data_IF_499618994659
#
_entry.id   IF_499618994659
#
_cell.length_a   1.000
_cell.length_b   1.000
_cell.length_c   1.000
_cell.angle_alpha   90.00
_cell.angle_beta   90.00
_cell.angle_gamma   90.00
#
_symmetry.space_group_name_H-M   'P 1'
#
loop_
_entity.id
_entity.type
_entity.pdbx_description
1 polymer ?
#
# COMPACT_ATOMS: atom_id res chain seq x y z
N UNK A 1 58.39 -27.45 10.55
CA UNK A 1 58.14 -27.00 8.90
C UNK A 1 56.66 -26.43 8.69
N UNK A 2 57.06 -25.47 8.19
CA UNK A 2 55.36 -24.67 7.67
C UNK A 2 55.01 -25.20 6.22
N UNK A 3 53.40 -24.87 6.01
CA UNK A 3 53.46 -24.51 4.82
C UNK A 3 52.05 -23.86 5.04
N UNK A 4 52.06 -22.57 4.89
CA UNK A 4 50.37 -21.05 4.99
C UNK A 4 49.84 -21.52 3.25
N UNK A 5 48.44 -21.59 3.43
CA UNK A 5 47.99 -21.38 2.16
C UNK A 5 48.33 -20.67 1.42
N UNK A 6 48.43 -20.47 0.26
CA UNK A 6 48.84 -19.36 -1.19
C UNK A 6 47.24 -18.91 -2.00
N UNK A 7 47.55 -17.61 -1.27
CA UNK A 7 46.23 -17.08 -2.01
C UNK A 7 46.82 -17.05 -3.94
N UNK A 8 45.19 -17.15 -4.01
CA UNK A 8 45.04 -17.05 -5.93
C UNK A 8 45.72 -16.06 -6.66
N UNK A 9 46.62 -15.79 -7.63
CA UNK A 9 47.13 -14.65 -8.83
C UNK A 9 46.23 -14.41 -9.77
N UNK A 10 45.87 -13.16 -9.75
CA UNK A 10 44.97 -12.48 -10.98
C UNK A 10 45.83 -12.78 -12.12
N UNK A 11 44.66 -13.57 -13.31
CA UNK A 11 45.02 -13.61 -14.40
C UNK A 11 45.18 -12.50 -15.25
N UNK A 12 46.15 -12.23 -15.81
CA UNK A 12 46.74 -11.19 -16.67
C UNK A 12 45.22 -11.57 -18.31
N UNK A 13 44.16 -10.25 -18.32
CA UNK A 13 43.51 -10.37 -19.53
C UNK A 13 44.16 -9.11 -20.20
N UNK A 14 44.65 -9.78 -21.49
CA UNK A 14 45.03 -9.01 -22.86
C UNK A 14 44.34 -8.00 -23.30
N UNK A 15 44.49 -6.47 -23.35
CA UNK A 15 43.70 -5.44 -23.55
C UNK A 15 43.76 -5.50 -25.09
N UNK A 16 42.94 -5.46 -25.80
CA UNK A 16 42.67 -5.38 -27.72
C UNK A 16 42.15 -4.30 -27.17
N UNK A 17 42.69 -2.62 -27.82
CA UNK A 17 41.94 -1.19 -27.87
C UNK A 17 40.87 -2.00 -28.58
N UNK A 18 39.93 -1.78 -28.52
CA UNK A 18 38.74 -1.33 -29.81
C UNK A 18 37.91 0.08 -29.92
N UNK A 19 38.90 1.32 -30.17
CA UNK A 19 38.39 2.41 -30.21
C UNK A 19 36.83 2.27 -31.79
N UNK A 20 36.19 2.66 -31.00
CA UNK A 20 34.34 2.85 -32.02
C UNK A 20 34.12 4.01 -31.26
N UNK A 21 34.76 4.97 -31.87
CA UNK A 21 34.15 6.43 -32.39
C UNK A 21 32.45 6.71 -33.22
N UNK A 22 31.67 6.58 -32.13
CA UNK A 22 30.24 6.94 -33.00
C UNK A 22 30.14 8.53 -33.36
N UNK A 23 30.72 8.90 -35.00
CA UNK A 23 30.24 9.97 -34.92
C UNK A 23 29.60 9.53 -36.49
N UNK A 24 28.36 9.87 -36.44
CA UNK A 24 27.60 9.79 -37.56
C UNK A 24 28.17 10.46 -38.73
N UNK A 25 27.97 10.75 -39.66
CA UNK A 25 28.22 11.66 -40.70
C UNK A 25 27.21 12.34 -41.51
N UNK A 26 27.58 14.11 -41.33
CA UNK A 26 26.10 14.29 -41.84
C UNK A 26 26.26 14.04 -43.54
N UNK A 27 24.67 14.05 -43.89
CA UNK A 27 24.59 13.29 -45.37
C UNK A 27 24.91 14.60 -46.54
N UNK A 28 25.50 14.42 -47.48
CA UNK A 28 25.78 15.59 -48.52
C UNK A 28 24.23 15.98 -49.40
N UNK A 29 24.28 16.72 -48.95
CA UNK A 29 22.85 17.75 -50.00
C UNK A 29 23.46 17.45 -51.48
N UNK A 30 22.87 16.81 -52.44
CA UNK A 30 22.77 16.57 -53.73
C UNK A 30 21.61 17.05 -53.93
N UNK A 31 21.61 18.12 -54.70
CA UNK A 31 20.17 19.28 -55.44
C UNK A 31 20.00 18.38 -56.84
N UNK A 32 19.02 17.11 -57.03
CA UNK A 32 18.37 17.12 -58.34
C UNK A 32 17.17 17.09 -58.22
N UNK A 33 16.89 18.65 -59.29
CA UNK A 33 15.65 18.84 -59.67
C UNK A 33 14.79 18.03 -60.48
N UNK A 34 13.58 17.02 -60.03
CA UNK A 34 12.85 16.68 -61.23
C UNK A 34 11.42 17.24 -60.25
N UNK A 35 10.89 17.94 -61.08
CA UNK A 35 9.23 18.42 -61.49
C UNK A 35 8.31 16.91 -61.52
N UNK A 36 7.54 16.63 -61.32
CA UNK A 36 6.35 16.44 -61.63
C UNK A 36 5.30 15.50 -60.37
N UNK A 37 4.39 15.98 -60.44
CA UNK A 37 2.56 15.58 -60.20
C UNK A 37 2.54 15.18 -59.02
N UNK A 38 1.45 15.64 -58.29
CA UNK A 38 1.11 15.70 -56.97
C UNK A 38 -0.11 14.64 -57.33
N UNK A 39 0.11 13.46 -56.95
CA UNK A 39 -1.34 12.60 -56.22
C UNK A 39 -1.12 12.06 -54.66
N UNK A 40 -2.06 13.34 -54.07
CA UNK A 40 -2.06 13.01 -52.64
C UNK A 40 -3.38 11.63 -52.42
N UNK A 41 -2.01 10.30 -52.09
CA UNK A 41 -3.09 9.27 -51.32
C UNK A 41 -2.80 9.69 -50.08
N UNK A 42 -4.23 9.94 -49.50
CA UNK A 42 -4.22 10.10 -47.94
C UNK A 42 -4.25 8.70 -47.48
N UNK A 43 -3.06 7.92 -47.63
CA UNK A 43 -3.29 6.29 -46.70
C UNK A 43 -3.79 6.77 -45.02
N UNK A 44 -4.59 6.66 -44.36
CA UNK A 44 -5.02 6.65 -43.33
C UNK A 44 -4.19 5.17 -42.54
N UNK A 45 -3.21 6.08 -41.68
CA UNK A 45 -2.34 5.39 -41.03
C UNK A 45 -3.09 5.15 -39.61
N UNK A 46 -3.58 3.85 -39.40
CA UNK A 46 -4.69 3.66 -38.54
C UNK A 46 -3.85 3.48 -37.41
N UNK A 47 -3.82 4.57 -36.49
CA UNK A 47 -3.06 4.60 -35.11
C UNK A 47 -4.00 3.66 -34.08
N UNK A 48 -3.29 2.58 -33.55
CA UNK A 48 -3.65 1.31 -32.52
C UNK A 48 -3.91 2.54 -31.60
N UNK A 49 -4.84 2.59 -30.65
CA UNK A 49 -4.96 3.04 -29.85
C UNK A 49 -4.72 2.52 -29.07
N UNK A 50 -3.49 3.23 -27.78
CA UNK A 50 -3.08 2.66 -26.63
C UNK A 50 -4.17 1.91 -26.19
N UNK A 51 -4.02 1.06 -25.44
CA UNK A 51 -4.94 0.64 -24.36
C UNK A 51 -5.05 1.29 -23.14
N UNK A 52 -6.19 1.94 -23.07
CA UNK A 52 -6.85 3.03 -21.52
C UNK A 52 -6.29 2.23 -20.73
N UNK A 53 -5.33 2.62 -19.79
CA UNK A 53 -5.35 1.72 -18.58
C UNK A 53 -6.39 2.74 -17.65
N UNK A 54 -6.58 1.65 -17.30
CA UNK A 54 -8.10 2.55 -16.05
C UNK A 54 -7.35 2.71 -15.02
N UNK A 55 -7.78 3.90 -14.43
CA UNK A 55 -6.92 4.62 -13.13
C UNK A 55 -7.15 3.44 -12.15
N UNK A 56 -6.35 3.40 -11.54
CA UNK A 56 -5.82 2.43 -10.31
C UNK A 56 -6.53 3.19 -9.10
N UNK A 57 -7.79 1.84 -8.37
CA UNK A 57 -8.60 3.13 -7.56
C UNK A 57 -7.37 2.91 -5.76
N UNK A 58 -7.21 4.17 -5.64
CA UNK A 58 -6.18 4.26 -4.60
C UNK A 58 -6.38 3.32 -3.14
N UNK A 59 -5.09 2.84 -2.56
CA UNK A 59 -5.08 2.02 -1.17
C UNK A 59 -4.65 2.81 -0.26
N UNK A 60 -5.39 3.56 0.58
CA UNK A 60 -5.12 3.90 2.07
C UNK A 60 -5.40 2.99 2.80
N UNK A 61 -3.44 3.20 3.61
CA UNK A 61 -2.93 2.19 4.38
C UNK A 61 -2.75 2.87 6.30
N UNK A 62 -3.80 2.13 7.12
CA UNK A 62 -3.82 3.50 8.28
C UNK A 62 -3.02 1.89 9.29
N UNK A 63 -1.88 2.90 9.99
CA UNK A 63 -1.16 2.16 10.66
C UNK A 63 -1.35 3.13 11.48
N UNK A 64 -1.39 2.38 13.16
CA UNK A 64 -1.64 3.07 14.23
C UNK A 64 0.23 2.37 14.78
N UNK A 65 0.99 3.72 15.53
CA UNK A 65 2.24 3.40 16.38
C UNK A 65 1.86 3.87 17.76
N UNK A 66 2.17 2.85 18.67
CA UNK A 66 2.35 3.26 20.13
C UNK A 66 4.07 2.89 20.13
N UNK A 67 4.49 3.63 21.51
CA UNK A 67 5.93 3.18 21.88
C UNK A 67 5.47 2.83 23.31
N UNK A 68 4.49 1.97 23.36
CA UNK A 68 4.32 0.45 23.95
C UNK A 68 4.69 -0.67 23.59
N UNK A 69 4.67 -0.52 22.21
CA UNK A 69 5.11 -2.04 21.30
C UNK A 69 6.25 -1.76 21.29
N UNK A 70 6.94 -3.10 21.69
CA UNK A 70 8.20 -2.93 21.37
C UNK A 70 8.75 -2.99 19.39
N UNK A 71 9.99 -2.54 19.25
CA UNK A 71 10.50 -3.07 17.88
C UNK A 71 9.47 -1.91 16.90
N UNK A 72 8.88 -1.17 16.96
CA UNK A 72 8.30 -0.21 16.52
C UNK A 72 8.55 0.20 15.18
N UNK A 73 10.13 1.01 15.81
CA UNK A 73 10.77 1.39 14.57
C UNK A 73 11.66 0.24 13.35
N UNK A 74 11.86 -1.02 13.91
CA UNK A 74 12.08 -2.18 13.04
C UNK A 74 11.05 -2.18 12.01
N UNK A 75 9.61 -2.68 12.89
CA UNK A 75 8.75 -2.89 11.80
C UNK A 75 8.20 -1.79 10.94
N UNK A 76 7.94 -1.01 11.18
CA UNK A 76 7.67 0.58 10.60
C UNK A 76 8.93 0.72 9.61
N UNK A 77 9.85 0.30 9.33
CA UNK A 77 10.81 0.33 8.17
C UNK A 77 10.42 -0.94 7.33
N UNK A 78 10.47 -2.12 8.02
CA UNK A 78 9.84 -3.04 7.15
C UNK A 78 8.97 -3.10 6.09
N UNK A 79 7.55 -2.70 7.09
CA UNK A 79 6.14 -2.34 6.86
C UNK A 79 6.31 -1.34 5.89
N UNK A 80 7.31 -0.08 5.25
CA UNK A 80 7.52 0.59 4.35
C UNK A 80 8.20 -0.07 2.96
N UNK A 81 8.88 -0.61 3.72
CA UNK A 81 9.89 -1.27 2.40
C UNK A 81 9.50 -2.13 1.40
N UNK A 82 8.10 -3.01 2.32
CA UNK A 82 7.07 -3.62 1.61
C UNK A 82 5.87 -2.74 0.86
N UNK A 83 5.59 -1.50 1.53
CA UNK A 83 4.55 -1.01 1.07
C UNK A 83 4.84 0.29 0.19
N UNK A 84 6.24 0.70 -0.29
CA UNK A 84 6.93 1.14 -1.33
C UNK A 84 6.79 0.36 -2.94
N UNK A 85 6.91 -0.75 -2.64
CA UNK A 85 6.75 -1.62 -3.45
C UNK A 85 5.27 -1.67 -4.24
N UNK A 86 4.30 -1.39 -3.53
CA UNK A 86 3.12 -1.32 -3.96
C UNK A 86 2.62 -0.20 -5.00
N UNK A 87 2.15 -0.84 -6.45
CA UNK A 87 1.53 0.62 -7.43
C UNK A 87 1.04 1.54 -7.00
N UNK A 88 1.44 2.72 -7.29
CA UNK A 88 0.49 3.67 -7.42
C UNK A 88 -0.42 3.39 -7.75
N UNK A 89 -1.95 4.38 -7.40
CA UNK A 89 -2.09 5.25 -6.08
C UNK A 89 -2.05 4.52 -5.09
N UNK A 90 -1.30 5.02 -3.97
CA UNK A 90 -1.09 4.80 -2.86
C UNK A 90 -1.25 5.74 -1.80
N UNK A 91 -2.06 6.03 -0.45
CA UNK A 91 -1.68 6.77 0.98
C UNK A 91 -1.28 5.99 1.98
N UNK A 92 -0.14 6.75 2.74
CA UNK A 92 0.06 5.44 4.08
C UNK A 92 -0.72 6.93 5.04
N UNK A 93 -1.83 6.52 6.05
CA UNK A 93 -1.41 7.55 7.23
C UNK A 93 -0.74 6.78 8.50
N UNK A 94 -0.11 7.17 9.17
CA UNK A 94 0.46 7.14 10.25
C UNK A 94 -0.04 7.60 11.46
N UNK A 95 -0.06 7.55 12.31
CA UNK A 95 -0.40 7.86 13.57
C UNK A 95 0.10 7.61 14.66
N UNK A 96 0.84 8.71 15.57
CA UNK A 96 1.42 8.22 16.65
C UNK A 96 1.07 9.40 17.80
N UNK A 97 1.50 9.41 19.18
CA UNK A 97 0.95 9.81 19.81
C UNK A 97 2.44 11.09 19.86
N UNK A 98 1.64 12.27 20.22
CA UNK A 98 2.81 13.71 20.66
C UNK A 98 3.88 13.69 21.14
N UNK A 99 5.16 13.10 20.85
CA UNK A 99 6.56 12.86 21.74
C UNK A 99 7.33 14.22 21.06
N UNK A 100 8.10 14.29 21.32
CA UNK A 100 9.36 15.61 21.49
C UNK A 100 10.32 14.50 20.60
N UNK A 101 10.61 13.06 20.14
CA UNK A 101 11.11 12.38 19.24
C UNK A 101 10.84 12.79 18.14
N UNK A 102 11.87 12.33 17.18
CA UNK A 102 11.86 13.13 15.94
C UNK A 102 12.42 11.73 14.97
N UNK A 103 12.26 10.72 15.53
CA UNK A 103 12.60 9.38 14.90
C UNK A 103 11.90 8.88 13.95
N UNK A 104 10.17 8.50 14.14
CA UNK A 104 9.59 8.36 13.50
C UNK A 104 9.05 9.26 12.23
N UNK A 105 8.66 10.41 12.70
CA UNK A 105 8.81 11.49 11.34
C UNK A 105 10.05 11.30 10.28
N UNK A 106 11.42 11.50 11.09
CA UNK A 106 12.30 11.18 10.34
C UNK A 106 12.26 9.70 9.44
N UNK A 107 11.97 8.41 9.51
CA UNK A 107 11.87 7.40 9.02
C UNK A 107 10.94 7.63 7.74
N UNK A 108 9.55 8.30 8.36
CA UNK A 108 8.72 8.66 7.15
C UNK A 108 9.22 9.17 6.15
N UNK A 109 9.66 10.57 6.26
CA UNK A 109 10.53 11.56 5.73
C UNK A 109 11.32 10.55 4.41
N UNK A 110 11.82 9.64 4.45
CA UNK A 110 13.10 8.85 3.81
C UNK A 110 12.58 7.90 3.34
N UNK A 111 11.13 7.34 3.56
CA UNK A 111 10.71 6.27 3.06
C UNK A 111 10.12 6.71 1.36
N UNK A 112 10.13 7.73 0.97
CA UNK A 112 9.63 8.14 -0.37
C UNK A 112 8.06 7.65 -0.87
N UNK A 113 7.43 7.20 0.28
CA UNK A 113 5.89 7.43 0.11
C UNK A 113 5.23 8.50 0.57
N UNK A 114 4.13 8.34 -0.18
CA UNK A 114 3.23 9.18 -0.18
C UNK A 114 2.13 9.13 1.04
N UNK A 115 2.01 9.78 2.53
CA UNK A 115 2.08 9.72 3.62
C UNK A 115 1.35 10.48 3.84
N UNK A 116 0.49 10.65 5.25
CA UNK A 116 -0.22 12.06 6.07
C UNK A 116 0.33 11.15 7.36
N UNK A 117 1.04 12.54 8.04
CA UNK A 117 1.02 12.10 9.57
C UNK A 117 0.00 12.41 10.52
N UNK A 118 -0.05 11.80 11.06
CA UNK A 118 -1.41 12.26 12.18
C UNK A 118 -0.59 12.36 13.96
N UNK A 119 -1.25 13.36 14.36
CA UNK A 119 -0.14 12.91 15.39
C UNK A 119 -1.61 13.36 16.60
N UNK A 120 -1.64 13.31 17.95
CA UNK A 120 -2.85 13.29 19.20
C UNK A 120 -1.51 13.37 19.90
N UNK A 121 -2.41 13.87 20.98
CA UNK A 121 -2.10 14.74 22.87
C UNK A 121 -2.45 13.91 23.70
N UNK A 122 -3.72 13.33 23.94
CA UNK A 122 -4.66 12.79 24.67
C UNK A 122 -3.59 11.03 25.59
N UNK A 123 -3.59 10.86 26.59
CA UNK A 123 -2.88 9.87 27.27
C UNK A 123 -3.37 9.03 27.14
N UNK A 124 -3.16 7.47 27.41
CA UNK A 124 -4.10 6.40 26.76
C UNK A 124 -3.30 5.38 28.02
N UNK A 125 -3.66 4.81 29.10
CA UNK A 125 -3.33 3.79 29.90
C UNK A 125 -3.28 2.15 29.15
N UNK A 126 -4.50 2.14 28.69
CA UNK A 126 -5.24 0.70 27.83
C UNK A 126 -4.07 1.23 26.53
N UNK A 127 -3.17 0.23 26.12
CA UNK A 127 -2.99 -0.21 24.87
C UNK A 127 -3.99 -0.32 23.63
N UNK A 128 -4.86 -0.84 23.87
CA UNK A 128 -6.37 -1.25 22.88
C UNK A 128 -7.07 -0.07 22.36
N UNK A 129 -7.32 0.96 23.45
CA UNK A 129 -7.86 1.88 23.97
C UNK A 129 -7.39 2.97 23.23
N UNK A 130 -6.09 3.04 23.09
CA UNK A 130 -4.97 3.94 22.23
C UNK A 130 -4.85 3.92 20.82
N UNK A 131 -4.82 2.47 20.67
CA UNK A 131 -4.95 1.91 18.89
C UNK A 131 -6.16 1.94 18.56
N UNK A 132 -7.28 2.05 18.96
CA UNK A 132 -8.89 2.30 18.82
C UNK A 132 -8.90 3.85 18.36
N UNK A 133 -8.23 4.80 19.63
CA UNK A 133 -8.43 6.26 19.22
C UNK A 133 -7.53 6.53 18.12
N UNK A 134 -6.30 6.11 17.95
CA UNK A 134 -5.68 6.45 16.59
C UNK A 134 -6.38 5.84 15.21
N UNK A 135 -6.99 5.00 15.34
CA UNK A 135 -7.82 4.36 13.89
C UNK A 135 -8.94 5.17 13.73
N UNK A 136 -9.82 5.86 14.83
CA UNK A 136 -10.57 6.74 14.80
C UNK A 136 -10.34 7.97 14.31
N UNK A 137 -9.34 8.46 14.62
CA UNK A 137 -8.71 9.74 14.05
C UNK A 137 -8.45 9.68 12.84
N UNK A 138 -7.69 8.55 12.09
CA UNK A 138 -7.67 7.97 10.63
C UNK A 138 -8.53 8.17 9.96
N UNK A 139 -9.42 7.34 10.68
CA UNK A 139 -11.23 7.68 9.89
C UNK A 139 -11.78 8.79 10.00
N UNK A 140 -11.74 9.94 10.56
CA UNK A 140 -12.00 11.05 10.96
C UNK A 140 -11.29 12.17 9.88
N UNK A 141 -9.62 11.99 9.59
CA UNK A 141 -9.06 12.00 8.70
C UNK A 141 -9.47 12.23 7.31
N UNK A 142 -9.87 10.46 7.08
CA UNK A 142 -10.37 10.25 5.59
C UNK A 142 -11.46 10.67 5.36
N UNK A 143 -12.63 10.72 5.88
CA UNK A 143 -13.98 11.22 6.57
C UNK A 143 -14.10 12.85 5.55
N UNK A 144 -13.33 13.51 7.13
CA UNK A 144 -13.34 15.01 6.44
C UNK A 144 -12.28 15.27 4.97
N UNK A 145 -11.34 15.32 4.60
CA UNK A 145 -11.40 15.12 3.28
C UNK A 145 -11.68 14.52 2.48
N UNK A 146 -12.61 13.47 2.32
CA UNK A 146 -13.39 12.95 1.45
C UNK A 146 -12.34 11.87 0.49
N UNK A 147 -11.32 11.60 1.45
CA UNK A 147 -10.24 10.67 0.51
C UNK A 147 -11.41 9.29 -0.25
N UNK A 148 -10.94 8.97 -1.59
CA UNK A 148 -11.90 8.23 -2.05
C UNK A 148 -11.01 6.91 -2.48
N UNK A 149 -10.88 5.96 -1.87
CA UNK A 149 -10.29 4.45 -1.99
C UNK A 149 -10.41 3.21 -1.14
N UNK A 150 -9.55 1.87 -0.56
CA UNK A 150 -9.76 1.01 -0.29
C UNK A 150 -9.29 1.24 1.19
N UNK A 151 -9.66 1.60 2.09
CA UNK A 151 -9.26 1.60 3.43
C UNK A 151 -8.97 0.31 3.75
N UNK A 152 -7.45 -0.06 4.20
CA UNK A 152 -6.96 -0.99 5.07
C UNK A 152 -5.75 -0.72 6.30
N UNK A 153 -6.38 -1.13 7.43
CA UNK A 153 -5.52 -1.20 8.72
C UNK A 153 -4.45 -2.16 8.65
N UNK A 154 -3.49 -1.44 8.23
CA UNK A 154 -1.92 -2.51 8.53
C UNK A 154 -1.35 -2.62 9.94
N UNK A 155 -1.77 -3.62 10.71
CA UNK A 155 -0.80 -3.98 11.81
C UNK A 155 0.77 -3.87 11.45
N UNK A 156 1.21 -3.02 12.05
CA UNK A 156 2.90 -2.81 12.52
C UNK A 156 3.87 -4.33 12.14
N UNK A 157 3.40 -5.06 12.91
CA UNK A 157 3.84 -6.38 13.12
C UNK A 157 3.58 -7.14 11.73
N UNK A 158 2.56 -7.19 10.80
CA UNK A 158 2.24 -8.20 9.99
C UNK A 158 3.25 -8.38 8.69
N UNK A 159 2.93 -9.37 8.23
CA UNK A 159 3.54 -9.17 7.16
C UNK A 159 2.16 -9.47 5.74
N UNK A 160 2.87 -8.66 4.78
CA UNK A 160 2.56 -8.25 3.41
C UNK A 160 2.81 -9.31 2.29
N UNK A 161 2.39 -9.78 1.62
CA UNK A 161 2.36 -10.01 0.19
C UNK A 161 1.98 -8.52 -0.97
N UNK A 162 2.50 -8.57 -2.32
CA UNK A 162 2.56 -7.65 -2.99
C UNK A 162 1.59 -7.67 -3.40
N UNK A 163 0.59 -9.02 -3.93
CA UNK A 163 -0.28 -9.08 -4.62
C UNK A 163 -1.96 -8.83 -3.66
N UNK A 164 -1.61 -8.80 -2.40
CA UNK A 164 -2.85 -8.70 -1.35
C UNK A 164 -3.30 -7.24 -1.94
N UNK A 165 -2.40 -6.26 -1.93
CA UNK A 165 -2.35 -4.80 -1.97
C UNK A 165 -3.19 -4.56 -3.70
N UNK A 166 -2.71 -5.40 -4.66
CA UNK A 166 -3.80 -5.52 -5.90
C UNK A 166 -5.11 -5.72 -5.97
N UNK A 167 -5.03 -6.94 -4.92
CA UNK A 167 -6.72 -7.69 -4.62
C UNK A 167 -7.37 -6.82 -4.21
N UNK A 168 -6.97 -5.83 -3.00
CA UNK A 168 -7.86 -4.81 -2.62
C UNK A 168 -8.38 -3.59 -3.23
N UNK A 169 -7.92 -3.32 -4.50
CA UNK A 169 -8.24 -2.58 -5.17
C UNK A 169 -9.76 -3.04 -5.83
N UNK A 170 -10.02 -4.31 -5.89
CA UNK A 170 -11.25 -5.15 -6.65
C UNK A 170 -12.26 -4.63 -5.62
N UNK A 171 -12.34 -4.26 -4.17
CA UNK A 171 -13.16 -4.55 -3.11
C UNK A 171 -14.12 -3.33 -3.83
N UNK A 172 -15.48 -3.58 -3.97
CA UNK A 172 -16.14 -2.65 -4.08
C UNK A 172 -16.67 -1.99 -2.91
N UNK A 173 -17.17 -2.41 -1.62
CA UNK A 173 -17.71 -2.41 -0.62
C UNK A 173 -17.40 -2.44 0.52
N UNK A 174 -16.98 -4.09 0.83
CA UNK A 174 -16.38 -4.54 2.46
C UNK A 174 -15.39 -5.85 1.44
N UNK A 175 -14.32 -6.18 1.85
CA UNK A 175 -13.88 -7.33 1.56
C UNK A 175 -13.06 -8.09 3.12
N UNK A 176 -12.71 -9.44 3.29
CA UNK A 176 -12.43 -9.61 3.87
C UNK A 176 -11.77 -10.73 3.48
N UNK A 177 -10.92 -11.59 4.10
CA UNK A 177 -9.70 -12.73 3.56
C UNK A 177 -9.39 -13.31 4.64
N UNK A 178 -9.09 -15.12 4.98
CA UNK A 178 -8.06 -15.41 5.95
C UNK A 178 -6.83 -14.84 6.50
N UNK A 179 -6.54 -14.67 7.38
CA UNK A 179 -5.20 -14.55 8.28
C UNK A 179 -4.79 -15.71 8.71
N UNK A 180 -3.18 -15.76 8.46
CA UNK A 180 -2.43 -17.22 9.15
C UNK A 180 -1.40 -15.59 10.14
N UNK A 181 -1.75 -16.82 11.85
CA UNK A 181 -0.89 -16.18 12.92
C UNK A 181 -0.12 -17.58 12.80
N UNK A 182 1.40 -17.02 13.08
CA UNK A 182 2.41 -17.43 13.45
C UNK A 182 3.13 -17.56 14.76
N UNK A 183 3.15 -17.99 15.65
CA UNK A 183 3.27 -17.58 16.78
C UNK A 183 5.22 -18.30 16.70
N UNK A 184 5.61 -17.43 17.36
CA UNK A 184 7.45 -17.96 17.07
C UNK A 184 7.99 -18.88 17.81
N UNK A 185 7.48 -19.32 18.85
CA UNK A 185 7.35 -20.60 19.53
C UNK A 185 6.98 -21.87 19.08
N UNK A 186 5.92 -21.95 18.33
CA UNK A 186 4.84 -22.85 17.82
C UNK A 186 5.01 -23.09 16.39
N UNK A 187 5.78 -24.46 15.85
CA UNK A 187 5.56 -25.04 15.02
C UNK A 187 4.25 -25.53 14.30
N UNK A 188 3.22 -24.08 14.38
CA UNK A 188 1.90 -24.31 14.58
C UNK A 188 1.25 -23.15 13.96
N UNK A 189 1.40 -22.78 12.03
CA UNK A 189 0.28 -21.85 12.20
C UNK A 189 -1.30 -21.84 12.32
N UNK A 190 -1.50 -20.65 12.52
CA UNK A 190 -3.33 -21.11 12.68
C UNK A 190 -3.72 -20.57 11.84
N UNK A 191 -5.01 -20.36 11.29
CA UNK A 191 -5.63 -19.99 9.94
C UNK A 191 -6.97 -19.13 10.57
N UNK A 192 -6.98 -18.13 10.63
CA UNK A 192 -8.48 -17.61 10.88
C UNK A 192 -8.94 -16.31 9.79
N UNK A 193 -10.51 -16.85 9.28
CA UNK A 193 -10.62 -16.00 8.73
C UNK A 193 -12.11 -16.16 8.13
N UNK A 194 -13.17 -15.75 7.04
CA UNK A 194 -14.34 -15.86 6.81
C UNK A 194 -14.69 -17.18 6.14
N UNK A 195 -15.51 -17.76 6.30
CA UNK A 195 -15.83 -18.69 5.78
C UNK A 195 -16.98 -17.76 4.33
N UNK A 196 -17.29 -18.69 3.45
CA UNK A 196 -17.78 -17.55 1.69
C UNK A 196 -18.01 -18.87 1.21
N UNK A 197 -20.01 -19.07 1.40
CA UNK A 197 -20.20 -19.21 -0.28
C UNK A 197 -20.51 -18.17 -1.24
N UNK A 198 -19.88 -18.30 -2.71
CA UNK A 198 -19.57 -17.45 -3.48
C UNK A 198 -18.56 -16.36 -2.81
N UNK A 199 -19.27 -15.45 -3.11
CA UNK A 199 -19.07 -13.57 -2.71
C UNK A 199 -19.81 -13.50 -1.57
N UNK A 200 -20.50 -14.51 -1.00
CA UNK A 200 -21.27 -14.24 0.27
C UNK A 200 -20.85 -14.53 1.46
N UNK A 201 -20.37 -14.03 2.96
CA UNK A 201 -19.32 -14.25 4.31
C UNK A 201 -20.90 -15.39 4.84
N UNK A 202 -20.75 -16.38 4.99
CA UNK A 202 -21.77 -17.27 6.03
C UNK A 202 -21.27 -17.66 7.16
N UNK A 203 -20.13 -17.54 7.91
CA UNK A 203 -19.24 -17.96 9.04
C UNK A 203 -18.21 -17.17 9.04
N UNK A 204 -17.47 -18.14 10.02
CA UNK A 204 -16.11 -17.28 10.66
C UNK A 204 -14.99 -18.64 11.47
N UNK A 205 -13.95 -18.76 10.75
CA UNK A 205 -12.98 -19.68 11.80
C UNK A 205 -12.31 -19.12 12.39
N UNK A 206 -12.88 -19.44 13.73
CA UNK A 206 -11.92 -18.41 15.21
C UNK A 206 -11.23 -19.69 16.01
N UNK A 207 -10.25 -19.19 16.46
CA UNK A 207 -9.00 -20.10 17.47
C UNK A 207 -10.15 -20.24 18.94
N UNK A 208 -10.60 -19.05 18.97
CA UNK A 208 -10.86 -19.26 20.74
C UNK A 208 -12.94 -18.56 20.51
N UNK A 209 -13.24 -19.43 19.79
CA UNK A 209 -14.87 -19.62 20.10
C UNK A 209 -16.22 -19.55 21.43
N UNK A 210 -15.23 -18.71 22.64
CA UNK A 210 -15.90 -19.21 23.77
C UNK A 210 -17.48 -18.51 23.74
N UNK A 211 -17.92 -18.77 23.81
CA UNK A 211 -19.57 -18.50 23.71
C UNK A 211 -19.96 -16.91 24.16
N UNK A 212 -19.24 -16.59 24.93
CA UNK A 212 -19.61 -15.26 25.72
C UNK A 212 -18.70 -14.15 25.74
N UNK A 213 -18.35 -13.26 24.32
CA UNK A 213 -17.96 -12.61 24.36
C UNK A 213 -18.28 -11.18 22.89
N UNK A 214 -18.87 -10.04 22.86
CA UNK A 214 -19.53 -8.86 22.03
C UNK A 214 -18.54 -8.15 21.19
N UNK A 215 -17.26 -9.06 20.98
CA UNK A 215 -16.17 -8.32 20.28
C UNK A 215 -16.32 -8.88 18.72
N UNK A 216 -16.23 -7.95 17.81
CA UNK A 216 -16.44 -8.08 16.44
C UNK A 216 -15.25 -9.68 16.20
N UNK A 217 -15.90 -11.01 15.55
CA UNK A 217 -15.09 -11.84 15.48
C UNK A 217 -13.65 -11.38 14.52
N UNK A 218 -13.42 -10.58 13.85
CA UNK A 218 -12.97 -10.14 12.77
C UNK A 218 -11.52 -9.22 13.26
N UNK A 219 -10.33 -9.79 13.11
CA UNK A 219 -8.90 -9.15 13.48
C UNK A 219 -8.89 -7.90 12.82
N UNK A 220 -8.37 -6.82 13.20
CA UNK A 220 -8.53 -5.14 12.33
C UNK A 220 -8.07 -5.01 10.91
N UNK A 221 -6.83 -6.05 10.90
CA UNK A 221 -5.64 -6.47 9.52
C UNK A 221 -6.81 -7.38 8.63
N UNK A 222 -7.80 -8.12 9.03
CA UNK A 222 -8.50 -9.07 8.02
C UNK A 222 -9.79 -8.67 7.11
N UNK A 223 -10.06 -7.31 7.31
CA UNK A 223 -10.80 -6.67 6.17
C UNK A 223 -10.44 -5.55 5.67
N UNK A 224 -10.77 -4.92 4.72
CA UNK A 224 -10.74 -3.52 4.12
C UNK A 224 -12.34 -2.83 2.99
N UNK A 225 -12.22 -1.51 3.05
CA UNK A 225 -13.43 -1.27 3.06
C UNK A 225 -13.22 0.01 2.01
N UNK A 226 -14.31 0.45 1.31
CA UNK A 226 -14.63 1.23 0.72
C UNK A 226 -14.70 2.71 1.50
N UNK A 227 -13.93 3.93 1.41
CA UNK A 227 -14.03 4.90 2.17
C UNK A 227 -15.56 5.61 2.26
N UNK A 228 -15.91 6.03 0.79
CA UNK A 228 -17.18 6.51 0.73
C UNK A 228 -18.50 5.90 1.29
N UNK A 229 -18.27 4.78 2.54
CA UNK A 229 -19.25 3.88 3.44
C UNK A 229 -18.86 5.61 4.52
N UNK A 230 -18.30 6.53 4.85
CA UNK A 230 -17.88 7.44 5.90
C UNK A 230 -18.61 8.82 5.69
N UNK A 231 -18.55 8.90 4.06
CA UNK A 231 -18.65 10.33 3.97
C UNK A 231 -19.98 10.75 2.55
N UNK A 232 -20.51 9.11 2.27
CA UNK A 232 -21.31 9.16 1.20
C UNK A 232 -22.36 8.18 1.55
N UNK A 233 -23.49 8.43 2.52
CA UNK A 233 -24.30 7.10 3.38
C UNK A 233 -25.12 6.73 2.29
N UNK A 234 -25.82 7.63 1.29
CA UNK A 234 -26.91 7.56 0.33
C UNK A 234 -26.41 6.26 -1.04
N UNK A 235 -25.30 6.34 -1.33
CA UNK A 235 -24.82 5.87 -2.21
C UNK A 235 -24.73 4.13 -2.00
N UNK A 236 -24.82 3.97 -0.45
CA UNK A 236 -25.03 2.67 0.13
C UNK A 236 -26.35 1.87 0.99
N UNK A 237 -27.04 3.00 0.51
CA UNK A 237 -28.51 2.62 0.69
C UNK A 237 -28.81 2.82 2.37
N UNK A 238 -27.70 3.90 3.38
CA UNK A 238 -28.14 4.21 4.23
C UNK A 238 -28.95 5.53 4.13
N UNK A 239 -30.24 6.37 4.77
CA UNK A 239 -30.33 7.14 5.02
C UNK A 239 -29.65 8.20 5.60
N UNK A 240 -29.18 9.46 5.64
CA UNK A 240 -28.41 10.35 6.29
C UNK A 240 -28.92 10.70 7.25
N UNK A 241 -28.55 10.51 8.84
CA UNK A 241 -29.56 10.65 9.82
C UNK A 241 -29.35 11.79 10.32
N UNK A 242 -29.27 13.20 9.68
CA UNK A 242 -28.75 14.35 10.36
C UNK A 242 -30.10 15.20 9.65
N UNK A 243 -30.96 15.07 10.43
CA UNK A 243 -31.90 15.95 10.96
C UNK A 243 -31.23 17.09 11.84
N UNK A 244 -31.20 17.90 11.38
CA UNK A 244 -30.53 19.31 12.13
C UNK A 244 -31.77 19.45 13.39
N UNK A 245 -31.47 19.31 14.78
CA UNK A 245 -32.14 19.65 15.78
C UNK A 245 -31.79 20.91 16.54
N UNK A 246 -31.15 21.93 15.47
CA UNK A 246 -31.68 23.60 16.12
C UNK A 246 -33.00 23.81 16.06
N UNK A 247 -33.58 23.39 16.76
CA UNK A 247 -34.23 24.86 17.36
C UNK A 247 -34.85 24.36 18.85
N UNK A 248 -34.44 25.40 20.30
CA UNK A 248 -34.88 26.21 21.05
C UNK A 248 -33.76 26.71 21.85
#
# INVERSE_FOLDING_TARGET
>A
MGLAPSAPQPSQISTKNVNKSWIASAPQIHSQKTKAAAATTTTKLHVKSLPQLKPKRLVIIVTPTSTKLPYQNVFLRRLANTIKLVDQPLLWIVVEAKTDSKELPEILRKTGIMYRHVVYSEEFMDLEAELNHQRNLALGHIEHHRLSGIVHFAGLSNVYDLQFFQQLRDIEVFGTWPTALLLANRKRVIIEGPVCDSSKVIGWHLRNMNNETITSPIHISSFAFNSSILWDPERWGRTSSVKDTSQA
#
